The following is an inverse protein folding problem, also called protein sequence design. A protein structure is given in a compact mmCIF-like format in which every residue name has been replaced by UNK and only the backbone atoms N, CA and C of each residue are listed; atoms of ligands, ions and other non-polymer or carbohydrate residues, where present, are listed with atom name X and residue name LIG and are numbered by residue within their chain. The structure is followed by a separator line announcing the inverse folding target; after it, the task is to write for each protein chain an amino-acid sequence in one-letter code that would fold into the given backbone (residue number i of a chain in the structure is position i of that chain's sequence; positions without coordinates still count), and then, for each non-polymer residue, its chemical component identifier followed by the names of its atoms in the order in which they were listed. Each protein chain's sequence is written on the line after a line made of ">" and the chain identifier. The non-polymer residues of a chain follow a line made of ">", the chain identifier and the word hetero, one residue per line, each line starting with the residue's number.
data_IF_613276837502
#
_entry.id   IF_613276837502
#
_cell.length_a   1.000
_cell.length_b   1.000
_cell.length_c   1.000
_cell.angle_alpha   90.00
_cell.angle_beta   90.00
_cell.angle_gamma   90.00
#
_symmetry.space_group_name_H-M   'P 1'
#
loop_
_entity.id
_entity.type
_entity.pdbx_description
1 polymer ?
#
# COMPACT_ATOMS: atom_id res chain seq x y z
N UNK A 1 -10.22 3.99 -21.98
CA UNK A 1 -9.24 4.97 -22.15
C UNK A 1 -9.66 6.32 -22.09
N UNK A 2 -11.50 7.09 -21.50
CA UNK A 2 -11.72 8.19 -21.27
C UNK A 2 -13.10 7.94 -20.30
N UNK A 3 -12.74 7.46 -18.93
CA UNK A 3 -13.91 7.91 -18.04
C UNK A 3 -13.29 7.59 -16.61
N UNK A 4 -12.94 8.71 -15.91
CA UNK A 4 -12.56 8.28 -14.66
C UNK A 4 -11.93 9.85 -13.69
N UNK A 5 -13.15 10.60 -13.13
CA UNK A 5 -12.62 11.68 -12.17
C UNK A 5 -13.76 11.88 -11.53
N UNK A 6 -14.79 10.96 -11.03
CA UNK A 6 -15.53 11.61 -10.32
C UNK A 6 -15.31 11.43 -8.68
N UNK A 7 -14.04 10.23 -8.15
CA UNK A 7 -13.88 10.33 -7.05
C UNK A 7 -12.66 9.54 -6.48
N UNK A 8 -11.88 10.49 -7.42
CA UNK A 8 -10.32 10.11 -7.15
C UNK A 8 -9.96 11.62 -7.13
N UNK A 9 -9.03 12.09 -6.03
CA UNK A 9 -8.25 13.43 -6.13
C UNK A 9 -7.77 13.65 -7.17
N UNK A 10 -8.29 14.70 -8.15
CA UNK A 10 -7.57 15.09 -9.24
C UNK A 10 -6.16 15.91 -8.77
N UNK A 11 -5.07 15.42 -9.27
CA UNK A 11 -3.97 16.22 -8.73
C UNK A 11 -4.14 17.49 -9.01
N UNK A 12 -4.29 18.49 -7.93
CA UNK A 12 -4.48 19.69 -7.39
C UNK A 12 -3.59 20.52 -8.62
N UNK A 13 -4.73 21.19 -9.57
CA UNK A 13 -4.47 22.63 -9.60
C UNK A 13 -5.70 23.48 -9.35
N UNK A 14 -5.59 24.02 -8.19
CA UNK A 14 -5.98 25.16 -7.60
C UNK A 14 -6.51 26.24 -9.35
N UNK A 15 -7.84 25.94 -10.11
CA UNK A 15 -8.77 27.00 -10.99
C UNK A 15 -9.39 25.67 -11.55
N UNK A 16 -10.01 24.99 -11.73
CA UNK A 16 -10.87 24.41 -12.44
C UNK A 16 -11.89 24.60 -11.97
N UNK A 17 -12.97 25.54 -12.51
CA UNK A 17 -13.90 26.21 -12.17
C UNK A 17 -15.31 25.01 -11.66
N UNK A 18 -16.36 25.78 -11.32
CA UNK A 18 -17.49 24.99 -10.92
C UNK A 18 -18.25 24.59 -12.20
N UNK A 19 -17.93 24.78 -13.35
CA UNK A 19 -18.84 23.93 -14.19
C UNK A 19 -18.25 22.73 -14.77
N UNK A 20 -16.64 22.72 -14.80
CA UNK A 20 -16.15 21.57 -14.71
C UNK A 20 -16.58 20.21 -14.32
N UNK A 21 -16.67 20.31 -12.86
CA UNK A 21 -16.84 18.80 -12.10
C UNK A 21 -18.53 18.18 -12.37
N UNK A 22 -19.27 19.46 -12.83
CA UNK A 22 -20.82 19.01 -13.44
C UNK A 22 -20.48 18.42 -14.73
N UNK A 23 -19.75 19.16 -15.54
CA UNK A 23 -19.96 18.66 -17.20
C UNK A 23 -19.25 17.47 -17.00
N UNK A 24 -18.02 17.08 -16.70
CA UNK A 24 -17.50 15.68 -16.32
C UNK A 24 -18.39 14.79 -15.79
N UNK A 25 -19.27 15.00 -15.04
CA UNK A 25 -19.69 14.03 -13.98
C UNK A 25 -20.97 13.60 -15.48
N UNK A 26 -21.64 14.39 -15.98
CA UNK A 26 -22.86 14.73 -16.62
C UNK A 26 -22.50 13.33 -17.91
N UNK A 27 -21.01 14.08 -18.34
CA UNK A 27 -20.12 13.77 -19.26
C UNK A 27 -20.10 11.96 -19.46
N UNK A 28 -19.51 11.36 -18.09
CA UNK A 28 -19.59 10.36 -17.75
C UNK A 28 -21.20 9.56 -17.33
N UNK A 29 -22.02 10.01 -17.04
CA UNK A 29 -22.87 9.18 -16.41
C UNK A 29 -23.87 8.91 -18.27
N UNK A 30 -23.70 10.01 -19.01
CA UNK A 30 -24.11 10.02 -20.37
C UNK A 30 -23.48 8.88 -21.05
N UNK A 31 -22.22 8.90 -20.87
CA UNK A 31 -21.33 7.60 -21.75
C UNK A 31 -21.70 6.32 -21.35
N UNK A 32 -21.62 6.14 -20.07
CA UNK A 32 -21.69 4.88 -19.31
C UNK A 32 -23.09 4.41 -19.15
N UNK A 33 -23.91 5.26 -18.92
CA UNK A 33 -25.26 4.90 -18.81
C UNK A 33 -25.48 4.12 -16.95
N UNK A 34 -26.95 4.49 -16.53
CA UNK A 34 -27.09 4.95 -14.96
C UNK A 34 -26.32 3.22 -14.33
N UNK A 35 -26.46 2.51 -14.94
CA UNK A 35 -25.98 1.13 -13.80
C UNK A 35 -24.38 1.17 -13.86
N UNK A 36 -23.99 0.99 -15.17
CA UNK A 36 -22.04 1.10 -15.12
C UNK A 36 -21.72 2.45 -14.43
N UNK A 37 -22.45 3.85 -14.24
CA UNK A 37 -22.45 4.73 -13.40
C UNK A 37 -22.12 4.60 -12.00
N UNK A 38 -22.91 3.59 -11.60
CA UNK A 38 -23.74 3.22 -10.38
C UNK A 38 -22.59 2.07 -10.17
N UNK A 39 -22.52 1.09 -10.91
CA UNK A 39 -21.17 0.09 -10.54
C UNK A 39 -20.19 1.05 -10.30
N UNK A 40 -19.06 1.77 -11.00
CA UNK A 40 -18.46 2.62 -11.21
C UNK A 40 -18.03 3.61 -9.54
N UNK A 41 -19.41 4.28 -9.15
CA UNK A 41 -19.74 4.70 -8.09
C UNK A 41 -19.70 4.14 -6.97
N UNK A 42 -19.93 3.01 -6.47
CA UNK A 42 -19.63 1.68 -6.00
C UNK A 42 -18.12 1.39 -5.45
N UNK A 43 -17.67 1.23 -6.58
CA UNK A 43 -15.98 0.59 -6.61
C UNK A 43 -15.29 1.93 -5.78
N UNK A 44 -15.73 3.27 -6.06
CA UNK A 44 -14.88 3.94 -6.40
C UNK A 44 -15.17 4.95 -4.52
N UNK A 45 -16.27 4.50 -4.31
CA UNK A 45 -17.26 5.12 -2.95
C UNK A 45 -16.30 4.27 -1.29
N UNK A 46 -16.17 2.57 -1.96
CA UNK A 46 -15.70 1.72 -1.23
C UNK A 46 -14.17 2.17 -1.00
N UNK A 47 -13.51 2.48 -2.26
CA UNK A 47 -12.18 2.40 -1.82
C UNK A 47 -12.01 3.50 -1.02
N UNK A 48 -12.52 4.80 -1.19
CA UNK A 48 -12.86 6.07 -0.80
C UNK A 48 -12.76 5.47 1.01
N UNK A 49 -13.79 4.98 1.24
CA UNK A 49 -14.42 4.46 2.70
C UNK A 49 -14.43 3.54 2.93
N UNK A 50 -13.11 3.05 2.67
CA UNK A 50 -12.66 1.60 2.80
C UNK A 50 -12.87 0.85 4.26
N UNK A 51 -13.47 1.70 5.53
CA UNK A 51 -13.95 0.69 6.47
C UNK A 51 -15.82 0.93 6.42
N UNK A 52 -15.80 1.77 5.88
CA UNK A 52 -17.62 2.06 5.41
C UNK A 52 -18.34 0.24 4.98
N UNK A 53 -19.83 0.29 6.00
CA UNK A 53 -20.48 -1.10 5.46
C UNK A 53 -20.64 -0.75 4.28
N UNK A 54 -21.16 -2.10 3.47
CA UNK A 54 -22.44 -2.29 2.44
C UNK A 54 -23.32 -0.76 2.21
N UNK A 55 -24.27 -0.85 3.49
CA UNK A 55 -25.01 -0.48 3.56
C UNK A 55 -24.91 1.47 3.93
N UNK A 56 -24.02 1.95 4.33
CA UNK A 56 -23.66 2.97 4.37
C UNK A 56 -23.62 3.39 2.85
N UNK A 57 -22.59 2.87 1.72
CA UNK A 57 -22.38 2.80 0.83
C UNK A 57 -22.99 2.87 -0.27
N UNK A 58 -24.35 2.07 0.28
CA UNK A 58 -25.34 1.56 -1.03
C UNK A 58 -26.20 3.02 -1.01
N UNK A 59 -26.49 3.82 0.57
CA UNK A 59 -27.43 4.81 0.43
C UNK A 59 -26.33 5.61 -0.07
N UNK A 60 -25.26 5.89 0.47
CA UNK A 60 -24.37 7.13 -0.58
C UNK A 60 -24.56 7.19 -2.03
N UNK A 61 -24.38 6.07 -2.58
CA UNK A 61 -24.28 5.70 -4.01
C UNK A 61 -25.57 6.00 -4.49
N UNK A 62 -27.23 5.42 -3.99
CA UNK A 62 -27.91 5.57 -4.08
C UNK A 62 -28.48 7.54 -4.62
N UNK A 63 -27.65 8.43 -3.60
CA UNK A 63 -28.02 9.87 -3.65
C UNK A 63 -26.95 10.19 -4.36
N UNK A 64 -25.90 10.05 -5.12
CA UNK A 64 -25.01 10.62 -5.93
C UNK A 64 -25.77 10.10 -7.07
N UNK A 65 -26.46 8.98 -7.47
CA UNK A 65 -27.11 8.33 -9.12
C UNK A 65 -27.86 9.27 -9.52
N UNK A 66 -28.91 9.28 -8.14
CA UNK A 66 -30.05 10.41 -7.85
C UNK A 66 -29.89 11.90 -8.15
N UNK A 67 -28.88 12.40 -7.78
CA UNK A 67 -27.92 13.86 -8.08
C UNK A 67 -27.92 13.80 -9.38
N UNK A 68 -27.35 12.86 -10.34
CA UNK A 68 -26.65 12.78 -11.62
C UNK A 68 -27.79 12.56 -12.47
N UNK A 69 -28.45 11.75 -12.37
CA UNK A 69 -29.79 11.36 -13.50
C UNK A 69 -30.95 12.67 -12.92
N UNK A 70 -30.62 13.34 -11.81
CA UNK A 70 -31.59 14.70 -11.79
C UNK A 70 -30.94 16.06 -12.62
N UNK A 71 -29.51 16.26 -12.42
CA UNK A 71 -28.84 17.77 -12.84
C UNK A 71 -28.35 17.58 -14.40
N UNK A 72 -28.57 16.04 -14.81
CA UNK A 72 -27.19 16.14 -16.04
C UNK A 72 -28.93 16.11 -17.31
N UNK A 73 -29.76 15.67 -16.78
CA UNK A 73 -30.55 16.09 -17.59
C UNK A 73 -30.70 16.91 -18.73
N UNK A 74 -31.39 16.98 -19.94
CA UNK A 74 -31.74 18.09 -20.67
C UNK A 74 -32.51 18.98 -19.69
N UNK A 75 -31.77 20.38 -19.57
CA UNK A 75 -32.66 21.37 -19.70
C UNK A 75 -32.70 21.74 -17.97
N UNK A 76 -32.01 20.38 -16.98
CA UNK A 76 -31.86 20.59 -15.39
C UNK A 76 -30.98 22.18 -15.13
N UNK A 77 -31.25 23.23 -14.49
CA UNK A 77 -30.83 24.29 -13.74
C UNK A 77 -29.03 23.63 -13.64
N UNK A 78 -28.62 25.19 -14.26
CA UNK A 78 -27.21 24.87 -14.09
C UNK A 78 -26.50 24.85 -12.95
N UNK A 79 -26.76 25.42 -11.99
CA UNK A 79 -26.60 25.41 -10.35
C UNK A 79 -27.03 24.12 -9.72
N UNK A 80 -28.06 23.38 -10.45
CA UNK A 80 -28.63 21.85 -9.92
C UNK A 80 -27.61 21.44 -9.31
N UNK A 81 -26.11 20.76 -9.75
CA UNK A 81 -25.34 19.61 -9.39
C UNK A 81 -24.69 20.51 -8.17
N UNK A 82 -24.30 22.22 -8.21
CA UNK A 82 -23.43 22.26 -7.12
C UNK A 82 -24.43 22.42 -5.69
N UNK A 83 -25.78 22.59 -5.56
CA UNK A 83 -26.49 22.85 -4.84
C UNK A 83 -26.97 21.43 -4.52
N UNK A 84 -27.14 20.59 -5.22
CA UNK A 84 -27.32 19.24 -4.51
C UNK A 84 -25.84 18.71 -4.21
N UNK A 85 -24.63 18.63 -4.43
CA UNK A 85 -23.54 18.14 -4.45
C UNK A 85 -22.52 18.94 -2.46
N UNK A 86 -23.10 20.20 -2.43
CA UNK A 86 -23.45 21.27 -1.40
C UNK A 86 -24.38 20.54 -0.26
N UNK A 87 -25.43 20.03 -0.36
CA UNK A 87 -26.71 19.34 0.10
C UNK A 87 -26.52 17.80 0.26
N UNK A 88 -25.37 17.05 -0.02
CA UNK A 88 -24.57 15.95 -0.13
C UNK A 88 -23.35 15.98 1.17
N UNK A 89 -23.20 17.40 0.69
CA UNK A 89 -21.75 17.34 1.88
C UNK A 89 -22.42 18.01 3.29
N UNK A 90 -23.02 18.56 3.50
CA UNK A 90 -24.08 18.82 4.64
C UNK A 90 -24.82 18.06 5.39
N UNK A 91 -25.72 16.94 4.52
CA UNK A 91 -25.94 15.95 4.87
C UNK A 91 -24.49 14.70 5.68
N UNK A 92 -23.68 14.68 5.27
CA UNK A 92 -22.36 13.97 5.76
C UNK A 92 -22.11 14.39 6.99
N UNK A 93 -22.32 15.72 7.43
CA UNK A 93 -21.60 16.60 8.43
C UNK A 93 -23.30 16.31 9.33
N UNK A 94 -24.21 15.98 8.94
CA UNK A 94 -25.25 15.57 10.15
C UNK A 94 -25.12 14.30 10.89
N UNK A 95 -25.32 14.33 12.97
CA UNK A 95 -24.84 13.33 13.52
C UNK A 95 -25.78 12.36 13.13
N UNK A 96 -26.72 12.00 12.72
CA UNK A 96 -27.45 10.87 12.25
C UNK A 96 -27.49 10.81 10.45
N UNK A 97 -26.13 11.09 10.08
CA UNK A 97 -26.39 10.79 8.53
C UNK A 97 -25.78 9.15 8.28
N UNK A 98 -26.41 8.78 7.16
CA UNK A 98 -26.34 7.25 6.56
C UNK A 98 -25.32 7.08 5.83
N UNK A 99 -24.59 8.37 5.80
CA UNK A 99 -22.92 8.25 4.52
C UNK A 99 -21.73 7.78 5.99
N UNK A 100 -20.84 6.87 5.36
CA UNK A 100 -19.42 6.67 5.78
C UNK A 100 -18.83 8.12 5.78
N UNK A 101 -18.00 8.19 7.15
CA UNK A 101 -16.89 8.88 7.20
C UNK A 101 -15.96 8.95 7.49
N UNK A 102 -14.92 9.72 7.07
CA UNK A 102 -13.48 9.32 7.26
C UNK A 102 -12.93 10.27 8.84
N UNK A 103 -12.04 9.39 9.96
CA UNK A 103 -11.54 9.55 10.82
C UNK A 103 -11.04 11.58 10.41
N UNK A 104 -11.44 12.36 10.94
CA UNK A 104 -11.14 13.73 11.09
C UNK A 104 -12.60 14.65 10.43
N UNK A 105 -13.23 14.35 10.00
CA UNK A 105 -14.80 14.44 9.54
C UNK A 105 -15.43 15.01 10.11
N UNK A 106 -15.51 14.70 11.51
CA UNK A 106 -15.65 16.25 12.12
C UNK A 106 -15.33 17.72 12.59
N UNK A 107 -13.69 17.37 12.39
CA UNK A 107 -13.30 18.97 12.20
C UNK A 107 -13.23 19.61 10.64
N UNK A 108 -13.63 19.18 10.40
CA UNK A 108 -13.95 19.70 8.82
C UNK A 108 -15.26 20.06 8.79
N UNK A 109 -16.21 19.69 9.29
CA UNK A 109 -17.46 19.89 9.45
C UNK A 109 -17.49 20.93 10.20
N UNK A 110 -16.65 21.20 10.91
CA UNK A 110 -16.52 22.98 11.79
C UNK A 110 -16.14 24.22 10.68
N UNK A 111 -16.07 23.55 9.64
CA UNK A 111 -15.96 24.65 8.33
C UNK A 111 -16.83 25.29 7.69
N UNK A 112 -16.74 26.05 7.10
CA UNK A 112 -18.06 26.37 6.08
C UNK A 112 -17.30 26.32 4.79
N UNK A 113 -18.56 26.44 3.53
CA UNK A 113 -18.25 26.74 1.99
C UNK A 113 -17.01 25.66 1.35
N UNK A 114 -15.96 26.60 1.06
CA UNK A 114 -15.05 25.98 -0.12
C UNK A 114 -14.19 25.16 0.32
N UNK A 115 -13.55 25.92 2.47
CA UNK A 115 -12.96 25.19 2.99
C UNK A 115 -13.30 24.05 3.71
N UNK A 116 -14.83 23.53 4.03
CA UNK A 116 -15.36 22.36 4.14
C UNK A 116 -15.31 21.23 3.29
N UNK A 117 -15.71 21.95 1.85
CA UNK A 117 -15.45 20.76 0.67
C UNK A 117 -13.88 20.57 0.73
N UNK A 118 -12.85 21.41 0.63
CA UNK A 118 -11.58 21.00 0.27
C UNK A 118 -10.77 20.21 1.37
N UNK A 119 -11.45 20.38 2.95
CA UNK A 119 -11.19 19.38 3.82
C UNK A 119 -11.71 18.02 3.48
N UNK A 120 -13.42 18.03 3.78
CA UNK A 120 -13.87 16.62 3.59
C UNK A 120 -13.19 16.10 1.97
N UNK A 121 -12.76 16.47 0.98
CA UNK A 121 -12.32 15.81 -0.28
C UNK A 121 -10.63 15.56 -0.05
N UNK A 122 -10.16 16.03 1.07
CA UNK A 122 -8.56 15.56 1.22
C UNK A 122 -8.45 14.42 2.18
N UNK A 123 -9.67 14.15 3.24
CA UNK A 123 -9.71 12.91 4.26
C UNK A 123 -9.77 12.31 3.36
N UNK A 124 -8.75 10.97 3.97
CA UNK A 124 -8.98 9.22 3.15
C UNK A 124 -8.42 8.40 4.53
N UNK A 125 -8.93 7.02 4.01
CA UNK A 125 -8.55 6.63 5.47
C UNK A 125 -6.92 5.75 5.20
N UNK A 126 -6.35 5.54 6.24
CA UNK A 126 -5.44 4.64 5.92
C UNK A 126 -5.43 3.67 5.56
N UNK A 127 -4.10 3.31 4.65
CA UNK A 127 -4.35 1.85 4.28
C UNK A 127 -4.49 0.69 5.24
N UNK A 128 -5.39 -0.21 4.84
CA UNK A 128 -6.04 -1.44 5.64
C UNK A 128 -4.70 -2.47 5.97
N UNK A 129 -4.26 -2.56 6.90
CA UNK A 129 -3.35 -3.70 8.06
C UNK A 129 -3.43 -5.02 6.67
N UNK A 130 -4.39 -5.40 6.17
CA UNK A 130 -4.11 -6.96 5.82
C UNK A 130 -5.74 -6.41 5.08
N UNK A 131 -5.64 -7.12 3.62
CA UNK A 131 -6.69 -7.09 2.57
C UNK A 131 -8.04 -8.20 3.28
N UNK A 132 -8.83 -8.00 3.83
CA UNK A 132 -10.30 -8.49 4.45
C UNK A 132 -10.88 -9.71 3.03
N UNK A 133 -11.00 -9.52 2.05
CA UNK A 133 -11.53 -9.69 1.24
C UNK A 133 -11.03 -11.23 1.00
N UNK A 134 -11.87 -12.38 2.06
CA UNK A 134 -11.60 -13.87 1.09
C UNK A 134 -12.24 -14.51 0.23
N UNK A 135 -11.88 -14.93 -1.31
CA UNK A 135 -12.64 -15.42 -2.11
C UNK A 135 -13.52 -16.71 -1.64
N UNK A 136 -14.92 -16.70 -1.40
CA UNK A 136 -15.44 -17.88 -1.21
C UNK A 136 -15.23 -19.20 -2.09
N UNK A 137 -15.32 -20.53 -2.25
CA UNK A 137 -15.44 -21.26 -2.75
C UNK A 137 -16.12 -20.70 -3.80
N UNK A 138 -16.04 -21.83 -5.01
CA UNK A 138 -16.80 -22.01 -6.54
C UNK A 138 -17.87 -22.47 -6.30
N UNK A 139 -18.28 -22.86 -5.36
CA UNK A 139 -19.76 -23.36 -5.14
C UNK A 139 -20.30 -22.24 -4.17
N UNK A 140 -20.03 -21.72 -3.03
CA UNK A 140 -20.48 -20.31 -2.44
C UNK A 140 -20.89 -19.26 -3.34
N UNK A 141 -19.94 -18.99 -4.56
CA UNK A 141 -20.44 -18.03 -5.08
C UNK A 141 -21.04 -18.61 -6.22
N UNK A 142 -21.38 -18.94 -6.47
CA UNK A 142 -22.56 -19.79 -6.99
C UNK A 142 -23.61 -19.83 -6.62
N UNK A 143 -23.81 -20.24 -5.52
CA UNK A 143 -24.91 -20.30 -5.08
C UNK A 143 -25.65 -18.85 -4.83
N UNK A 144 -24.49 -17.87 -4.51
CA UNK A 144 -24.99 -16.33 -3.88
C UNK A 144 -25.33 -15.83 -4.90
N UNK A 145 -24.48 -16.19 -6.44
CA UNK A 145 -24.59 -15.56 -7.69
C UNK A 145 -26.24 -16.30 -8.08
N UNK A 146 -26.84 -17.33 -7.56
CA UNK A 146 -27.98 -17.70 -8.10
C UNK A 146 -29.03 -17.21 -7.10
N UNK A 147 -29.09 -16.79 -5.77
CA UNK A 147 -29.75 -16.54 -4.87
C UNK A 147 -30.21 -14.67 -6.08
N UNK A 148 -29.61 -13.89 -5.80
CA UNK A 148 -29.60 -12.32 -6.20
C UNK A 148 -27.92 -11.99 -7.23
N UNK A 149 -28.43 -12.13 -7.89
CA UNK A 149 -27.09 -11.52 -9.06
C UNK A 149 -26.88 -10.64 -9.00
N UNK A 150 -27.88 -9.44 -8.56
CA UNK A 150 -27.04 -8.15 -8.12
C UNK A 150 -27.24 -7.78 -7.24
N UNK A 151 -27.28 -8.64 -6.48
CA UNK A 151 -27.11 -7.65 -4.26
C UNK A 151 -25.40 -8.98 -4.31
N UNK A 152 -25.27 -10.14 -5.37
CA UNK A 152 -24.24 -10.73 -4.87
C UNK A 152 -22.96 -9.50 -5.81
N UNK A 153 -23.42 -8.91 -6.72
CA UNK A 153 -22.23 -8.38 -7.35
C UNK A 153 -21.88 -6.99 -6.59
N UNK A 154 -22.73 -6.39 -5.99
CA UNK A 154 -22.86 -5.16 -5.25
C UNK A 154 -22.22 -4.94 -4.16
N UNK A 155 -22.29 -6.34 -3.49
CA UNK A 155 -21.63 -6.23 -2.22
C UNK A 155 -20.24 -7.06 -2.36
N UNK A 156 -19.89 -7.55 -3.99
CA UNK A 156 -18.54 -8.36 -3.92
C UNK A 156 -17.44 -6.88 -4.20
N UNK A 157 -18.39 -6.46 -5.51
CA UNK A 157 -17.95 -5.04 -5.74
C UNK A 157 -17.31 -3.71 -4.31
N UNK A 158 -18.00 -3.96 -3.40
CA UNK A 158 -17.83 -2.91 -2.07
C UNK A 158 -16.80 -3.86 -1.60
N UNK A 159 -16.91 -4.80 -0.93
CA UNK A 159 -15.66 -6.10 -0.39
C UNK A 159 -14.13 -6.20 -0.82
N UNK A 160 -14.48 -5.97 -2.19
CA UNK A 160 -13.25 -6.02 -2.68
C UNK A 160 -12.60 -4.49 -3.10
N UNK A 161 -13.20 -3.62 -3.64
CA UNK A 161 -12.73 -2.40 -3.28
C UNK A 161 -11.84 -1.98 -1.99
N UNK A 162 -13.36 -2.28 -0.83
CA UNK A 162 -12.60 -1.79 0.80
C UNK A 162 -11.54 -2.39 0.99
N UNK A 163 -11.46 -3.45 0.14
CA UNK A 163 -9.86 -4.42 0.67
C UNK A 163 -8.88 -3.93 -0.34
N UNK A 164 -9.17 -3.87 -1.15
CA UNK A 164 -8.16 -3.22 -1.97
C UNK A 164 -8.02 -1.84 -2.34
N UNK A 165 -8.44 -0.54 -1.09
CA UNK A 165 -8.53 0.54 -1.50
C UNK A 165 -7.47 1.59 -1.83
N UNK A 166 -6.03 0.76 -2.10
CA UNK A 166 -5.01 1.63 -2.23
C UNK A 166 -4.28 1.17 -3.72
N UNK A 167 -5.17 0.17 -4.58
CA UNK A 167 -5.19 -0.10 -6.09
C UNK A 167 -5.84 1.03 -6.77
N UNK A 168 -5.30 1.62 -7.71
CA UNK A 168 -5.52 2.21 -8.94
C UNK A 168 -6.85 2.10 -8.88
N UNK A 169 -7.33 2.83 -9.28
CA UNK A 169 -9.14 3.33 -9.51
C UNK A 169 -9.67 2.29 -11.02
N UNK A 170 -8.75 2.35 -11.92
CA UNK A 170 -8.89 1.65 -13.24
C UNK A 170 -8.34 0.18 -12.60
N UNK A 171 -7.68 -0.04 -12.26
CA UNK A 171 -7.06 -1.37 -11.94
C UNK A 171 -7.97 -2.45 -10.83
N UNK A 172 -8.51 -1.59 -10.16
CA UNK A 172 -10.00 -2.44 -9.44
C UNK A 172 -11.34 -2.70 -10.20
N UNK A 173 -11.44 -1.47 -11.20
CA UNK A 173 -12.66 -1.86 -12.23
C UNK A 173 -12.65 -2.80 -13.43
N UNK A 174 -11.05 -2.65 -13.59
CA UNK A 174 -10.61 -3.99 -14.75
C UNK A 174 -10.95 -5.52 -13.60
N UNK A 175 -10.34 -5.46 -12.52
CA UNK A 175 -9.97 -6.58 -12.09
C UNK A 175 -11.58 -6.90 -11.23
N UNK A 176 -12.46 -5.99 -10.74
CA UNK A 176 -14.11 -6.77 -10.51
C UNK A 176 -14.89 -6.97 -11.72
N UNK A 177 -14.47 -6.10 -12.74
CA UNK A 177 -15.32 -6.38 -13.69
C UNK A 177 -14.85 -8.20 -14.43
N UNK A 178 -13.42 -8.28 -14.43
CA UNK A 178 -13.02 -9.41 -15.04
C UNK A 178 -13.56 -10.70 -14.05
N UNK A 179 -13.95 -10.60 -12.64
CA UNK A 179 -13.65 -11.10 -11.96
C UNK A 179 -15.24 -11.56 -11.88
N UNK A 180 -16.33 -10.97 -11.92
CA UNK A 180 -18.11 -10.91 -12.13
C UNK A 180 -18.26 -11.43 -13.52
N UNK A 181 -17.40 -11.44 -14.12
CA UNK A 181 -17.66 -12.21 -15.69
C UNK A 181 -17.18 -13.50 -15.65
N UNK A 182 -16.51 -13.81 -14.96
CA UNK A 182 -15.82 -15.11 -14.64
C UNK A 182 -17.06 -15.91 -14.12
N UNK A 183 -17.59 -15.19 -13.14
CA UNK A 183 -18.43 -15.88 -11.95
C UNK A 183 -19.99 -16.27 -12.78
N UNK A 184 -20.45 -15.41 -13.73
CA UNK A 184 -21.11 -15.48 -14.40
C UNK A 184 -21.22 -16.37 -15.38
N UNK A 185 -20.25 -16.22 -15.92
CA UNK A 185 -19.67 -17.28 -17.22
C UNK A 185 -19.29 -18.93 -16.15
N UNK A 186 -18.87 -19.18 -15.41
CA UNK A 186 -18.83 -20.30 -14.71
C UNK A 186 -19.59 -21.16 -14.22
N UNK A 187 -20.76 -20.23 -13.69
CA UNK A 187 -21.87 -20.69 -12.49
C UNK A 187 -22.60 -21.59 -12.97
N UNK A 188 -23.14 -20.92 -14.86
CA UNK A 188 -23.83 -21.37 -15.86
C UNK A 188 -23.46 -22.65 -16.61
N UNK A 189 -22.03 -23.17 -16.90
CA UNK A 189 -21.19 -23.94 -17.34
C UNK A 189 -22.20 -25.02 -16.79
N UNK A 190 -21.81 -26.18 -17.92
CA UNK A 190 -21.99 -27.59 -17.54
C UNK A 190 -20.56 -28.17 -17.02
N UNK A 191 -19.80 -27.32 -17.16
CA UNK A 191 -18.13 -27.81 -16.16
C UNK A 191 -17.83 -26.49 -15.14
N UNK A 192 -18.46 -26.57 -14.70
CA UNK A 192 -18.23 -25.19 -13.40
C UNK A 192 -16.93 -25.31 -12.99
N UNK A 193 -15.71 -26.15 -12.48
CA UNK A 193 -14.91 -26.85 -12.22
C UNK A 193 -13.84 -26.41 -12.99
N UNK A 194 -13.84 -27.17 -14.24
CA UNK A 194 -12.71 -26.64 -14.89
C UNK A 194 -12.97 -25.58 -15.89
N UNK A 195 -13.82 -24.65 -15.72
CA UNK A 195 -14.02 -23.39 -16.31
C UNK A 195 -13.76 -22.05 -14.75
N UNK A 196 -13.77 -22.10 -14.18
CA UNK A 196 -13.63 -21.67 -12.62
C UNK A 196 -11.88 -22.01 -13.00
N UNK A 197 -11.12 -22.64 -12.98
CA UNK A 197 -9.38 -23.16 -13.38
C UNK A 197 -9.11 -22.50 -14.40
N UNK A 198 -9.74 -22.75 -15.75
CA UNK A 198 -9.25 -21.91 -16.76
C UNK A 198 -9.27 -19.95 -16.89
N UNK A 199 -10.41 -19.93 -15.97
CA UNK A 199 -10.84 -17.92 -15.95
C UNK A 199 -9.50 -17.69 -14.79
N UNK A 200 -9.50 -18.35 -13.70
CA UNK A 200 -8.46 -17.91 -12.50
C UNK A 200 -6.99 -17.84 -13.21
N UNK A 201 -6.52 -18.88 -14.32
CA UNK A 201 -5.36 -18.80 -14.59
C UNK A 201 -5.28 -17.82 -15.75
N UNK A 202 -6.28 -17.53 -16.39
CA UNK A 202 -6.07 -16.12 -17.35
C UNK A 202 -5.85 -14.79 -16.19
N UNK A 203 -6.93 -14.77 -15.65
CA UNK A 203 -6.80 -13.61 -14.57
C UNK A 203 -5.88 -13.40 -14.04
N UNK A 204 -4.55 -14.02 -13.69
CA UNK A 204 -3.87 -14.34 -12.88
C UNK A 204 -2.97 -13.28 -13.28
N UNK A 205 -2.66 -12.48 -14.08
CA UNK A 205 -2.21 -11.59 -14.55
C UNK A 205 -2.59 -10.36 -14.04
N UNK A 206 -3.80 -9.76 -13.92
CA UNK A 206 -4.36 -9.22 -13.09
C UNK A 206 -4.71 -8.96 -11.95
N UNK A 207 -5.01 -10.43 -11.63
CA UNK A 207 -4.91 -10.32 -9.80
C UNK A 207 -3.62 -9.87 -9.22
N UNK A 208 -2.87 -10.40 -9.81
CA UNK A 208 -1.39 -10.26 -9.30
C UNK A 208 -0.64 -8.38 -9.52
N UNK A 209 -1.64 -7.93 -10.40
CA UNK A 209 -0.98 -6.57 -10.61
C UNK A 209 -2.40 -5.65 -9.30
N UNK A 210 -3.70 -6.03 -9.35
CA UNK A 210 -4.64 -5.62 -8.06
C UNK A 210 -3.69 -5.64 -7.12
N UNK A 211 -3.51 -6.87 -6.44
CA UNK A 211 -2.35 -6.98 -5.26
C UNK A 211 -1.28 -6.12 -5.08
N UNK A 212 -0.09 -6.37 -6.66
CA UNK A 212 0.90 -5.24 -6.27
C UNK A 212 0.70 -3.97 -6.20
N UNK A 213 -0.43 -3.72 -6.76
CA UNK A 213 -0.19 -2.09 -7.10
C UNK A 213 -0.88 -1.81 -5.67
N UNK A 214 -1.74 -2.61 -4.95
CA UNK A 214 -2.68 -2.67 -4.05
C UNK A 214 -1.17 -2.14 -2.71
N UNK A 215 -0.44 -3.07 -2.67
CA UNK A 215 0.55 -2.81 -1.73
C UNK A 215 1.61 -1.91 -1.79
N UNK A 216 2.24 -1.99 -3.14
CA UNK A 216 3.28 -0.49 -3.08
C UNK A 216 2.62 1.00 -3.11
N UNK A 217 1.54 1.09 -3.32
CA UNK A 217 0.31 2.66 -2.89
C UNK A 217 0.12 2.18 -1.49
N UNK A 218 -0.24 1.68 -1.17
CA UNK A 218 -0.08 1.35 0.53
C UNK A 218 0.80 1.91 1.09
N UNK A 219 2.08 1.35 1.00
CA UNK A 219 3.49 1.96 1.78
C UNK A 219 3.66 3.21 0.74
N UNK A 220 3.87 3.38 -0.26
CA UNK A 220 3.80 4.75 -1.13
C UNK A 220 2.66 5.95 -0.18
N UNK A 221 1.52 5.92 0.14
CA UNK A 221 0.40 6.14 0.79
C UNK A 221 1.11 6.96 2.34
N UNK A 222 1.89 5.80 2.68
CA UNK A 222 2.24 5.39 4.67
C UNK A 222 3.79 6.13 4.52
N UNK A 223 4.57 6.40 3.42
CA UNK A 223 5.74 6.56 3.89
C UNK A 223 6.01 7.88 2.53
N UNK A 224 5.29 8.34 2.02
CA UNK A 224 5.21 9.04 0.89
C UNK A 224 7.03 8.81 0.11
N UNK A 225 7.28 9.85 -0.77
CA UNK A 225 8.02 9.30 -1.99
C UNK A 225 9.50 9.65 -1.00
N UNK A 226 9.85 9.70 -0.77
CA UNK A 226 11.43 10.19 -0.08
C UNK A 226 11.34 8.89 0.79
N UNK A 227 10.54 8.17 1.66
CA UNK A 227 11.17 7.30 2.36
C UNK A 227 10.66 5.93 1.83
N UNK A 228 9.84 6.10 0.62
CA UNK A 228 9.43 4.76 -0.39
C UNK A 228 10.76 4.31 -0.83
N UNK A 229 11.91 5.28 -1.20
CA UNK A 229 12.90 5.13 -2.16
C UNK A 229 13.51 4.65 -1.12
N UNK A 230 13.56 4.83 0.29
CA UNK A 230 14.84 4.41 0.99
C UNK A 230 14.14 2.97 1.16
N UNK A 231 13.19 2.50 1.61
CA UNK A 231 12.42 1.07 2.09
C UNK A 231 12.35 0.55 1.02
N UNK A 232 12.56 0.97 -0.25
CA UNK A 232 12.68 -0.06 -1.97
C UNK A 232 14.09 -0.17 -1.66
N UNK A 233 15.10 0.63 -2.03
CA UNK A 233 16.51 0.38 -1.74
C UNK A 233 17.36 -0.70 -1.20
N UNK A 234 16.36 -0.71 0.60
CA UNK A 234 16.53 -1.68 1.88
C UNK A 234 16.43 -2.62 1.28
N UNK A 235 14.83 -2.91 0.68
CA UNK A 235 14.42 -4.14 0.14
C UNK A 235 15.70 -4.73 -0.51
N UNK A 236 15.79 -3.99 -1.74
CA UNK A 236 16.87 -4.53 -2.62
C UNK A 236 18.16 -5.13 -1.96
N UNK A 237 18.19 -4.02 -1.21
CA UNK A 237 19.95 -4.66 -0.49
C UNK A 237 20.64 -5.36 0.53
N UNK A 238 19.20 -6.34 1.16
CA UNK A 238 18.73 -7.09 2.11
C UNK A 238 18.60 -8.44 1.34
N UNK A 239 17.89 -8.59 -0.46
CA UNK A 239 17.69 -9.55 -0.81
C UNK A 239 19.02 -9.66 -2.11
N UNK A 240 19.95 -8.64 -2.33
CA UNK A 240 21.51 -8.79 -2.56
C UNK A 240 21.77 -7.84 -2.14
N UNK A 241 22.72 -8.44 -1.33
CA UNK A 241 23.44 -7.79 -0.50
C UNK A 241 25.09 -7.68 -0.65
N UNK A 242 25.25 -8.07 -1.71
CA UNK A 242 26.46 -7.92 -2.81
C UNK A 242 26.55 -6.73 -3.47
N UNK A 243 25.18 -6.61 -4.42
CA UNK A 243 25.35 -5.14 -5.30
C UNK A 243 25.62 -3.62 -4.16
N UNK A 244 26.27 -2.92 -4.54
CA UNK A 244 26.68 -1.71 -4.47
C UNK A 244 25.63 -0.79 -4.43
N UNK A 245 25.67 0.34 -3.19
CA UNK A 245 24.68 1.39 -3.45
C UNK A 245 24.25 2.23 -5.02
N UNK A 246 25.27 2.25 -5.77
CA UNK A 246 25.49 3.31 -6.81
C UNK A 246 24.03 1.82 -8.24
N UNK A 247 24.20 0.82 -7.79
CA UNK A 247 23.50 -0.27 -8.96
C UNK A 247 22.06 -0.25 -8.01
N UNK A 248 21.87 0.06 -6.99
CA UNK A 248 20.65 -0.69 -6.10
C UNK A 248 19.55 0.84 -6.30
N UNK A 249 20.33 2.26 -6.05
CA UNK A 249 19.69 3.61 -5.42
C UNK A 249 18.93 4.24 -6.56
N UNK A 250 19.55 3.95 -7.94
CA UNK A 250 18.51 4.49 -9.37
C UNK A 250 17.16 3.20 -9.39
N UNK A 251 17.32 2.05 -8.89
CA UNK A 251 16.20 1.38 -9.24
C UNK A 251 15.17 1.73 -7.87
N UNK A 252 15.83 2.06 -7.09
CA UNK A 252 14.63 2.70 -5.92
C UNK A 252 14.38 3.98 -5.91
N UNK A 253 14.79 4.83 -6.79
CA UNK A 253 14.37 5.76 -7.64
C UNK A 253 13.64 6.04 -8.28
N UNK A 254 13.84 5.05 -9.58
CA UNK A 254 12.84 4.92 -10.79
C UNK A 254 11.60 3.56 -9.74
N UNK A 255 11.32 3.60 -8.78
CA UNK A 255 10.16 2.37 -8.43
C UNK A 255 9.68 3.67 -7.44
N UNK A 256 9.98 4.42 -7.01
CA UNK A 256 9.55 5.51 -6.13
C UNK A 256 8.78 6.65 -6.94
N UNK A 257 9.75 6.90 -8.46
CA UNK A 257 8.81 8.03 -9.43
C UNK A 257 7.73 7.08 -10.22
N UNK A 258 7.31 5.87 -9.92
CA UNK A 258 6.29 4.72 -10.56
C UNK A 258 5.42 4.91 -9.75
N UNK A 259 5.37 4.60 -8.48
CA UNK A 259 4.13 4.95 -7.10
C UNK A 259 3.75 6.08 -7.08
N UNK A 260 4.37 7.23 -7.54
CA UNK A 260 3.95 8.54 -7.52
C UNK A 260 3.36 8.90 -8.60
N UNK A 261 3.46 8.39 -9.49
CA UNK A 261 2.92 8.76 -11.12
C UNK A 261 1.40 7.79 -10.89
N UNK A 262 1.84 6.30 -10.64
CA UNK A 262 0.43 6.16 -10.74
C UNK A 262 -0.55 5.77 -9.92
N UNK A 263 0.10 5.66 -8.52
CA UNK A 263 -0.94 5.20 -7.50
C UNK A 263 -2.17 6.21 -7.57
N UNK A 264 -2.44 7.34 -7.74
CA UNK A 264 -3.16 8.08 -8.32
C UNK A 264 -3.67 8.51 -9.65
N UNK A 265 -2.87 7.73 -10.44
CA UNK A 265 -3.39 7.73 -11.62
C UNK A 265 -4.76 7.61 -12.15
N UNK A 266 -5.45 7.92 -13.29
CA UNK A 266 -6.70 8.07 -13.85
C UNK A 266 -6.43 6.70 -15.26
N UNK A 267 -5.46 6.93 -15.80
CA UNK A 267 -5.12 6.03 -17.32
C UNK A 267 -4.86 4.51 -16.66
N UNK A 268 -5.55 3.78 -17.62
CA UNK A 268 -6.28 2.59 -17.18
C UNK A 268 -4.64 1.27 -17.26
N UNK A 269 -3.83 1.80 -17.58
CA UNK A 269 -2.49 1.20 -18.04
C UNK A 269 -1.46 1.70 -17.52
N UNK A 270 -1.44 2.42 -16.56
CA UNK A 270 0.02 3.47 -15.95
C UNK A 270 0.28 2.33 -15.11
N UNK A 271 -0.03 2.04 -14.33
CA UNK A 271 0.52 0.65 -13.20
C UNK A 271 1.03 -0.33 -14.09
N UNK A 272 0.36 -1.08 -14.92
CA UNK A 272 0.61 -1.88 -15.51
C UNK A 272 2.17 -2.16 -16.49
N UNK A 273 2.03 -0.75 -17.30
CA UNK A 273 2.97 -0.52 -17.92
C UNK A 273 4.56 0.27 -17.37
N UNK A 274 3.88 0.91 -16.34
CA UNK A 274 5.21 1.58 -15.85
C UNK A 274 6.00 0.52 -15.05
N UNK A 275 5.54 -0.68 -14.31
CA UNK A 275 5.94 -1.72 -13.48
C UNK A 275 7.04 -2.45 -14.08
N UNK A 276 6.25 -3.47 -15.48
CA UNK A 276 6.74 -3.87 -16.23
C UNK A 276 8.05 -3.28 -16.61
N UNK A 277 8.05 -2.00 -17.05
CA UNK A 277 8.89 -1.08 -17.56
C UNK A 277 10.40 -1.07 -16.57
N UNK A 278 10.37 -1.05 -15.12
CA UNK A 278 10.50 -0.79 -13.94
C UNK A 278 11.24 -2.18 -13.78
N UNK A 279 10.26 -3.56 -14.00
CA UNK A 279 10.90 -4.55 -13.61
C UNK A 279 11.50 -5.13 -14.76
N UNK A 280 11.73 -4.65 -15.90
CA UNK A 280 12.81 -4.99 -16.81
C UNK A 280 14.07 -4.24 -16.64
N UNK A 281 13.98 -3.28 -16.51
CA UNK A 281 15.05 -2.33 -15.91
C UNK A 281 16.25 -3.31 -15.13
N UNK A 282 15.06 -3.68 -13.58
CA UNK A 282 15.88 -4.14 -12.15
C UNK A 282 16.52 -5.92 -12.97
N UNK A 283 15.44 -6.84 -13.51
CA UNK A 283 15.74 -7.47 -14.29
C UNK A 283 17.33 -7.15 -15.51
N UNK A 284 17.62 -6.79 -16.00
CA UNK A 284 18.62 -5.52 -16.86
C UNK A 284 20.19 -5.93 -16.19
N UNK A 285 19.66 -4.96 -14.92
CA UNK A 285 20.94 -4.41 -13.90
C UNK A 285 21.80 -5.83 -13.19
N UNK A 286 20.53 -6.61 -12.64
CA UNK A 286 20.99 -7.24 -11.67
C UNK A 286 20.49 -8.74 -11.45
N UNK A 287 19.92 -9.53 -12.77
CA UNK A 287 19.80 -10.98 -13.00
C UNK A 287 21.00 -11.26 -13.37
N UNK A 288 22.61 -10.64 -13.81
CA UNK A 288 23.62 -11.48 -13.73
C UNK A 288 24.62 -11.63 -12.39
N UNK A 289 23.71 -10.96 -11.86
CA UNK A 289 24.41 -10.43 -10.00
C UNK A 289 23.98 -11.74 -8.76
N UNK A 290 22.66 -12.45 -8.68
CA UNK A 290 22.32 -13.55 -7.98
C UNK A 290 21.67 -14.13 -8.54
N UNK A 291 21.72 -15.83 -8.52
CA UNK A 291 20.66 -16.70 -9.56
C UNK A 291 19.40 -16.80 -8.98
N UNK A 292 18.91 -16.44 -7.97
CA UNK A 292 17.39 -16.16 -7.56
C UNK A 292 17.24 -15.15 -8.11
N UNK A 293 17.52 -14.00 -8.03
CA UNK A 293 17.20 -12.86 -8.55
C UNK A 293 17.47 -13.22 -10.30
N UNK A 294 17.76 -13.89 -10.88
CA UNK A 294 17.72 -14.53 -12.37
C UNK A 294 16.50 -15.21 -12.73
N UNK A 295 16.35 -16.14 -11.73
CA UNK A 295 15.24 -16.66 -11.67
C UNK A 295 14.11 -16.04 -11.69
N UNK A 296 13.80 -15.23 -11.40
CA UNK A 296 12.84 -14.29 -11.20
C UNK A 296 12.82 -13.15 -12.51
N UNK A 297 13.31 -13.33 -12.82
CA UNK A 297 13.43 -12.88 -14.45
C UNK A 297 13.05 -14.09 -15.51
N UNK A 298 12.68 -14.87 -15.14
CA UNK A 298 12.59 -16.09 -16.42
C UNK A 298 11.32 -16.17 -16.48
N UNK A 299 10.38 -15.63 -15.07
CA UNK A 299 8.86 -15.68 -15.87
C UNK A 299 7.90 -15.23 -16.75
N UNK A 300 6.99 -16.01 -16.57
CA UNK A 300 6.38 -15.96 -18.29
C UNK A 300 5.93 -14.47 -18.47
N UNK A 301 5.63 -13.43 -17.58
CA UNK A 301 5.80 -12.01 -17.50
C UNK A 301 6.12 -11.17 -16.61
N UNK A 302 6.46 -9.81 -17.41
CA UNK A 302 6.82 -8.97 -16.46
C UNK A 302 6.56 -8.69 -15.07
N UNK A 303 4.70 -8.74 -14.86
CA UNK A 303 4.27 -8.77 -13.65
C UNK A 303 4.61 -9.97 -12.31
N UNK A 304 4.65 -11.42 -13.22
CA UNK A 304 4.91 -12.53 -12.37
C UNK A 304 6.57 -12.04 -11.90
N UNK A 305 7.61 -11.54 -13.01
CA UNK A 305 8.67 -11.25 -12.26
C UNK A 305 9.08 -10.69 -11.25
N UNK A 306 8.16 -9.51 -11.13
CA UNK A 306 7.61 -8.47 -10.12
C UNK A 306 7.79 -8.79 -8.74
N UNK A 307 6.67 -9.75 -8.90
CA UNK A 307 6.18 -10.60 -7.50
C UNK A 307 6.86 -11.77 -7.40
N UNK A 308 7.61 -12.23 -8.34
CA UNK A 308 8.59 -13.23 -7.87
C UNK A 308 9.90 -12.40 -7.21
N UNK A 309 10.35 -11.30 -7.75
CA UNK A 309 11.69 -10.08 -6.67
C UNK A 309 11.27 -9.87 -5.47
N UNK A 310 9.77 -9.30 -5.75
CA UNK A 310 9.37 -8.87 -4.40
C UNK A 310 9.21 -10.10 -3.29
N UNK A 311 8.81 -11.04 -3.77
CA UNK A 311 8.66 -12.25 -2.49
C UNK A 311 9.92 -12.96 -1.83
N UNK A 312 10.81 -12.59 -3.36
CA UNK A 312 12.42 -13.03 -2.79
C UNK A 312 12.61 -13.09 -1.41
N UNK A 313 13.23 -14.03 -0.71
CA UNK A 313 13.61 -13.93 0.72
C UNK A 313 14.63 -12.66 0.84
N UNK A 314 15.02 -12.35 2.09
CA UNK A 314 16.05 -11.83 2.33
C UNK A 314 16.97 -12.96 1.71
N UNK A 315 18.92 -12.20 1.41
CA UNK A 315 20.24 -13.05 1.15
C UNK A 315 20.29 -13.31 2.73
N UNK A 316 21.54 -14.48 2.76
CA UNK A 316 21.93 -14.46 4.27
C UNK A 316 23.01 -13.57 4.68
N UNK A 317 23.04 -13.18 5.50
CA UNK A 317 24.02 -11.91 6.06
C UNK A 317 25.71 -12.01 5.64
N UNK A 318 25.91 -11.22 4.41
CA UNK A 318 27.32 -11.34 3.77
C UNK A 318 28.70 -11.16 5.19
N UNK A 319 29.59 -11.50 5.13
CA UNK A 319 30.53 -10.75 5.41
C UNK A 319 31.09 -9.57 4.84
N UNK A 320 31.20 -8.47 5.21
CA UNK A 320 31.80 -6.99 4.62
C UNK A 320 32.42 -6.65 5.90
N UNK A 321 33.69 -5.85 5.03
CA UNK A 321 34.76 -4.70 5.84
C UNK A 321 33.31 -3.71 6.74
N UNK A 322 33.67 -3.40 8.00
CA UNK A 322 33.10 -2.63 8.77
C UNK A 322 32.46 -0.79 7.78
N UNK A 323 31.15 -0.76 7.82
CA UNK A 323 31.09 0.64 7.07
C UNK A 323 31.47 1.92 7.32
N UNK A 324 32.07 2.60 6.51
CA UNK A 324 32.51 4.03 6.60
C UNK A 324 31.25 5.00 7.27
N UNK A 325 31.47 5.26 8.38
CA UNK A 325 30.00 6.20 9.18
C UNK A 325 30.78 7.58 8.23
N UNK A 326 29.61 8.06 7.65
CA UNK A 326 29.78 9.68 7.31
C UNK A 326 30.08 10.33 8.47
N UNK A 327 31.38 11.48 7.82
CA UNK A 327 31.70 12.35 8.59
C UNK A 327 30.27 13.63 9.11
N UNK A 328 30.63 14.55 10.31
CA UNK A 328 29.85 15.78 10.41
C UNK A 328 29.60 16.57 9.23
N UNK A 329 30.89 16.91 8.85
CA UNK A 329 30.59 17.43 7.33
C UNK A 329 30.02 17.29 6.13
N UNK A 330 30.31 15.90 6.18
CA UNK A 330 29.27 15.14 5.15
C UNK A 330 27.57 14.90 5.32
N UNK A 331 27.39 15.05 7.02
CA UNK A 331 26.04 14.59 6.91
C UNK A 331 25.30 16.03 7.07
N UNK A 332 26.49 17.12 7.29
CA UNK A 332 25.51 18.19 7.30
C UNK A 332 25.86 19.33 5.68
N UNK A 333 26.72 18.64 4.61
CA UNK A 333 26.41 19.39 3.55
C UNK A 333 25.69 19.03 2.33
N UNK A 334 25.23 19.32 1.39
CA UNK A 334 24.69 18.95 0.50
C UNK A 334 23.69 18.13 0.05
N UNK A 335 24.91 16.86 0.03
CA UNK A 335 24.48 15.78 -0.11
C UNK A 335 24.25 15.07 1.11
N UNK A 336 23.67 15.63 1.86
CA UNK A 336 24.35 14.52 3.63
C UNK A 336 22.86 13.68 3.55
N UNK A 337 21.97 14.09 3.24
CA UNK A 337 20.50 13.57 2.84
C UNK A 337 20.73 12.19 2.48
N UNK A 338 21.81 11.98 1.41
CA UNK A 338 22.21 10.74 0.34
C UNK A 338 23.11 10.30 0.95
N UNK A 339 24.49 10.65 1.99
CA UNK A 339 25.49 9.67 3.09
C UNK A 339 24.46 9.69 3.85
N UNK A 340 23.64 10.00 4.37
CA UNK A 340 22.81 9.48 5.60
C UNK A 340 21.91 8.24 5.23
N UNK A 341 21.35 7.96 3.65
CA UNK A 341 20.80 6.93 2.77
C UNK A 341 21.72 5.84 2.60
N UNK A 342 23.09 6.10 2.26
CA UNK A 342 24.37 5.09 1.79
C UNK A 342 24.58 4.43 2.82
N UNK A 343 25.09 5.10 4.64
CA UNK A 343 25.36 4.76 5.73
C UNK A 343 23.93 3.40 5.70
N UNK A 344 22.83 3.97 6.12
CA UNK A 344 21.82 3.55 6.15
C UNK A 344 21.33 1.89 5.15
N UNK A 345 21.99 1.83 4.35
CA UNK A 345 22.15 1.02 2.74
C UNK A 345 22.98 -0.02 3.48
N UNK A 346 24.33 0.64 3.63
CA UNK A 346 25.18 -0.22 4.40
C UNK A 346 24.41 -0.90 5.60
N UNK A 347 23.98 -0.46 6.35
CA UNK A 347 23.42 -1.45 7.26
C UNK A 347 22.51 -2.20 7.10
N UNK A 348 21.79 -2.16 6.61
CA UNK A 348 20.07 -3.01 5.71
C UNK A 348 21.23 -4.35 4.94
N UNK A 349 21.81 -3.81 4.43
CA UNK A 349 22.86 -5.07 3.54
C UNK A 349 23.62 -5.99 4.53
N UNK A 350 23.99 -5.59 5.82
CA UNK A 350 24.70 -6.37 6.61
C UNK A 350 23.85 -6.87 7.89
N UNK A 351 22.08 -6.68 8.06
CA UNK A 351 21.57 -7.09 8.72
C UNK A 351 20.49 -7.47 7.75
N UNK A 352 19.97 -8.68 6.96
CA UNK A 352 19.44 -8.89 5.67
C UNK A 352 17.64 -9.09 6.28
N UNK A 353 17.87 -9.07 7.44
CA UNK A 353 16.36 -9.93 8.26
C UNK A 353 15.67 -8.47 8.80
N UNK A 354 16.65 -7.96 9.08
CA UNK A 354 15.92 -6.82 9.76
C UNK A 354 14.75 -6.19 9.22
N UNK A 355 13.38 -5.60 9.90
CA UNK A 355 12.22 -5.11 9.23
C UNK A 355 12.04 -3.95 8.64
N UNK A 356 12.02 -3.96 7.46
CA UNK A 356 11.43 -2.34 6.79
C UNK A 356 10.90 -1.52 7.45
N UNK A 357 10.04 -2.21 8.74
CA UNK A 357 9.21 -0.88 9.60
C UNK A 357 10.59 -0.38 10.67
N UNK A 358 11.57 -1.13 11.13
CA UNK A 358 13.00 -0.75 12.10
C UNK A 358 13.71 0.39 11.46
N UNK A 359 13.94 -0.42 10.09
CA UNK A 359 14.87 0.89 8.77
C UNK A 359 13.98 1.97 8.63
N UNK A 360 12.88 2.01 8.36
CA UNK A 360 11.95 3.24 8.20
C UNK A 360 11.77 4.22 9.52
N UNK A 361 12.10 3.93 11.01
CA UNK A 361 12.07 4.40 12.01
C UNK A 361 13.49 4.83 12.23
N UNK A 362 14.62 4.16 12.11
CA UNK A 362 16.21 4.52 11.63
C UNK A 362 15.85 5.61 11.00
N UNK A 363 16.00 5.54 9.69
CA UNK A 363 15.55 6.57 8.55
C UNK A 363 15.19 8.31 9.36
N UNK A 364 13.80 8.26 10.21
CA UNK A 364 13.53 8.90 10.24
C UNK A 364 14.08 9.68 11.50
N UNK A 365 14.76 8.87 12.47
CA UNK A 365 15.24 9.29 13.59
C UNK A 365 17.14 10.10 13.00
N UNK A 366 17.54 9.17 11.77
CA UNK A 366 18.61 9.99 11.27
C UNK A 366 18.27 11.33 10.89
N UNK A 367 17.22 11.54 9.94
CA UNK A 367 16.52 12.55 9.11
C UNK A 367 16.37 13.71 10.31
N UNK A 368 15.88 13.32 11.75
CA UNK A 368 15.33 14.26 12.84
C UNK A 368 16.58 14.43 13.21
N UNK A 369 17.52 13.83 13.71
CA UNK A 369 19.06 14.06 13.98
C UNK A 369 19.69 15.31 13.30
N UNK A 370 19.50 15.04 11.84
CA UNK A 370 20.59 16.21 10.96
C UNK A 370 19.19 17.12 10.82
N UNK A 371 18.25 17.62 10.76
CA UNK A 371 17.58 18.58 11.04
C UNK A 371 17.72 19.24 12.08
N UNK A 372 17.83 18.83 13.13
CA UNK A 372 18.13 19.25 14.36
C UNK A 372 19.85 20.02 14.35
N UNK A 373 20.41 18.86 14.82
CA UNK A 373 22.15 19.14 14.39
C UNK A 373 22.57 20.24 13.68
N UNK A 374 22.07 20.14 12.15
CA UNK A 374 22.81 20.79 11.42
C UNK A 374 22.78 21.88 11.25
N UNK A 375 21.66 22.68 11.95
CA UNK A 375 20.77 24.08 12.24
C UNK A 375 21.44 23.80 13.64
N UNK A 376 22.26 23.87 14.28
CA UNK A 376 22.93 24.08 15.52
C UNK A 376 24.30 25.35 15.42
N UNK A 377 24.14 25.93 16.49
CA UNK A 377 25.60 26.42 16.56
C UNK A 377 26.70 25.98 16.71
N UNK A 378 26.96 24.73 17.19
CA UNK A 378 28.32 23.85 16.84
C UNK A 378 26.91 22.34 16.61
N UNK A 379 26.78 22.31 14.86
CA UNK A 379 26.71 21.00 14.53
C UNK A 379 27.52 19.84 14.61
N UNK A 380 28.87 20.00 15.10
CA UNK A 380 29.69 18.71 15.36
C UNK A 380 29.08 18.42 16.86
N UNK A 381 29.76 18.88 17.61
CA UNK A 381 29.44 18.96 19.09
C UNK A 381 27.75 17.87 19.31
N UNK A 382 26.57 18.93 18.57
CA UNK A 382 25.85 18.09 18.42
C UNK A 382 25.13 16.79 17.90
N UNK A 383 26.07 16.60 16.64
CA UNK A 383 26.22 15.22 15.92
C UNK A 383 26.96 13.94 17.01
N UNK A 384 28.04 14.73 17.16
CA UNK A 384 28.95 13.15 18.29
C UNK A 384 28.35 13.34 19.05
N UNK A 385 27.59 13.86 20.07
CA UNK A 385 26.64 13.95 21.16
C UNK A 385 25.38 12.60 20.99
N UNK A 386 24.40 12.72 19.46
CA UNK A 386 23.90 12.08 19.22
C UNK A 386 24.03 10.52 19.07
N UNK A 387 25.44 11.13 18.40
CA UNK A 387 25.84 9.25 17.34
C UNK A 387 26.55 8.85 18.90
N UNK A 388 27.32 9.28 19.98
CA UNK A 388 27.48 8.52 21.13
C UNK A 388 26.35 7.99 21.61
N UNK A 389 24.99 8.34 22.11
CA UNK A 389 23.89 7.83 22.28
C UNK A 389 23.51 6.34 21.74
N UNK A 390 23.99 6.89 20.36
CA UNK A 390 22.92 5.73 19.42
C UNK A 390 23.97 4.56 18.98
N UNK A 391 25.58 5.01 19.61
CA UNK A 391 26.56 4.02 19.14
C UNK A 391 26.47 2.87 20.36
N UNK A 392 25.71 3.07 21.15
CA UNK A 392 25.69 1.93 22.28
C UNK A 392 24.63 0.91 22.27
N UNK A 393 23.04 1.70 21.92
CA UNK A 393 21.95 1.09 21.79
C UNK A 393 22.04 -0.01 20.38
N UNK A 394 22.08 1.22 19.91
CA UNK A 394 21.73 0.66 18.16
C UNK A 394 22.33 -0.68 17.70
N UNK A 395 23.52 -1.09 17.42
CA UNK A 395 24.05 -2.64 17.44
C UNK A 395 23.54 -3.65 18.30
N UNK A 396 23.32 -3.98 19.73
CA UNK A 396 22.17 -5.01 19.80
C UNK A 396 21.21 -5.03 19.62
N UNK A 397 20.41 -3.57 19.35
CA UNK A 397 18.94 -3.74 19.08
C UNK A 397 18.44 -4.46 17.51
N UNK A 398 19.48 -3.62 16.68
CA UNK A 398 19.47 -4.49 15.28
C UNK A 398 20.11 -6.06 15.14
N UNK A 399 20.93 -6.78 15.75
CA UNK A 399 21.28 -7.69 16.01
C UNK A 399 20.31 -8.99 16.31
N UNK A 400 19.30 -8.28 17.18
CA UNK A 400 18.09 -9.04 18.05
C UNK A 400 17.42 -8.93 17.02
N UNK A 401 16.57 -7.80 16.20
CA UNK A 401 15.59 -7.41 15.46
C UNK A 401 15.82 -8.95 13.93
N UNK A 402 17.56 -8.47 13.47
CA UNK A 402 17.85 -9.48 12.56
C UNK A 402 17.90 -11.14 12.88
N UNK A 403 18.32 -11.58 14.08
CA UNK A 403 18.03 -12.55 14.47
C UNK A 403 16.85 -13.03 14.78
N UNK A 404 15.42 -12.17 15.02
CA UNK A 404 14.30 -12.59 15.35
C UNK A 404 13.44 -13.01 13.68
N UNK A 405 13.46 -12.52 13.66
CA UNK A 405 13.29 -12.57 11.42
C UNK A 405 13.79 -13.00 11.18
N UNK A 406 15.31 -13.57 10.83
CA UNK A 406 16.12 -14.26 10.31
C UNK A 406 15.79 -15.38 10.68
N UNK A 407 15.58 -16.23 12.35
CA UNK A 407 14.54 -17.46 12.68
C UNK A 407 13.38 -17.68 12.05
N UNK A 408 12.50 -16.35 11.93
CA UNK A 408 11.02 -16.75 11.26
C UNK A 408 11.33 -17.20 9.78
N UNK A 409 12.35 -16.24 9.59
CA UNK A 409 12.13 -16.55 7.52
C UNK A 409 12.56 -17.99 7.39
N UNK A 410 14.13 -18.49 8.17
CA UNK A 410 14.49 -19.96 7.87
C UNK A 410 13.38 -21.22 8.57
N UNK A 411 12.65 -20.96 9.23
CA UNK A 411 11.93 -22.04 10.16
C UNK A 411 10.65 -21.81 10.13
N UNK A 412 9.60 -23.32 9.65
CA UNK A 412 8.29 -22.74 9.73
C UNK A 412 7.89 -22.44 10.95
N UNK A 413 6.96 -22.30 11.55
CA UNK A 413 6.54 -21.33 12.51
C UNK A 413 6.17 -22.36 14.06
N UNK A 414 6.09 -23.30 13.93
CA UNK A 414 6.43 -24.01 15.02
C UNK A 414 7.49 -24.32 15.25
N UNK A 415 8.45 -24.45 14.35
CA UNK A 415 9.94 -24.85 14.77
C UNK A 415 10.67 -23.44 15.31
N UNK A 416 9.79 -22.50 14.57
CA UNK A 416 10.27 -20.92 15.20
C UNK A 416 10.03 -20.84 17.20
N UNK A 417 8.79 -20.77 16.74
CA UNK A 417 8.06 -21.05 18.49
C UNK A 417 8.64 -21.36 19.10
N UNK A 418 9.00 -22.97 18.98
CA UNK A 418 10.11 -23.65 20.17
C UNK A 418 11.67 -23.23 20.24
N UNK A 419 11.92 -22.87 19.09
CA UNK A 419 12.97 -21.99 19.27
C UNK A 419 13.68 -20.75 20.22
N UNK A 420 12.30 -19.79 19.79
CA UNK A 420 11.99 -18.76 20.16
C UNK A 420 11.75 -19.26 22.06
N UNK A 421 10.84 -20.18 22.38
CA UNK A 421 11.13 -20.56 23.81
C UNK A 421 12.55 -21.25 24.34
N UNK A 422 13.25 -21.84 23.75
CA UNK A 422 14.36 -22.55 24.10
C UNK A 422 15.34 -21.05 24.65
N UNK A 423 15.53 -20.15 23.90
CA UNK A 423 16.49 -18.96 23.60
C UNK A 423 15.67 -18.03 24.82
N UNK A 424 14.28 -18.02 24.67
CA UNK A 424 13.96 -17.11 26.28
C UNK A 424 14.58 -17.75 27.69
N UNK A 425 14.04 -19.38 27.57
CA UNK A 425 14.03 -19.98 29.01
C UNK A 425 15.86 -20.15 29.19
N UNK A 426 16.74 -19.57 27.95
CA UNK A 426 18.24 -19.61 28.09
C UNK A 426 18.56 -18.25 28.58
N UNK A 427 17.58 -16.90 28.53
CA UNK A 427 17.99 -15.74 28.76
C UNK A 427 17.01 -15.81 29.84
N UNK A 428 16.55 -15.73 30.28
CA UNK A 428 15.65 -15.70 31.76
C UNK A 428 15.25 -16.90 32.37
N UNK A 429 16.11 -17.48 32.93
CA UNK A 429 16.02 -18.40 33.71
C UNK A 429 15.29 -18.71 34.78
N UNK A 430 15.26 -17.66 35.69
CA UNK A 430 14.31 -16.90 36.51
C UNK A 430 12.87 -17.13 36.87
N UNK A 431 12.49 -16.37 34.90
CA UNK A 431 11.71 -16.25 34.74
C UNK A 431 10.07 -17.57 34.35
N UNK A 432 8.76 -17.38 35.19
CA UNK A 432 7.84 -18.82 35.30
C UNK A 432 7.61 -18.78 33.85
N UNK A 433 6.59 -20.01 33.87
CA UNK A 433 6.38 -21.12 32.38
C UNK A 433 5.42 -20.02 31.91
N UNK A 434 4.36 -18.78 32.25
CA UNK A 434 3.55 -18.52 32.09
C UNK A 434 3.82 -17.31 31.34
N UNK A 435 5.03 -16.53 31.86
CA UNK A 435 5.71 -15.26 31.39
C UNK A 435 6.55 -15.69 30.05
N UNK A 436 6.84 -16.90 30.43
CA UNK A 436 7.78 -17.25 29.04
C UNK A 436 6.89 -17.39 27.99
N UNK A 437 5.78 -18.36 28.18
CA UNK A 437 4.53 -18.11 27.53
C UNK A 437 3.49 -17.02 26.25
N UNK A 438 3.96 -16.02 27.20
CA UNK A 438 3.25 -15.15 27.04
C UNK A 438 4.21 -13.94 26.31
N UNK A 439 5.45 -14.13 26.15
CA UNK A 439 6.75 -13.58 25.34
C UNK A 439 6.84 -14.40 24.44
N UNK A 440 6.74 -15.91 24.09
CA UNK A 440 6.62 -16.26 22.89
C UNK A 440 5.45 -15.83 22.07
N UNK A 441 4.58 -16.09 22.73
CA UNK A 441 3.39 -15.60 21.75
C UNK A 441 3.60 -13.91 21.47
N UNK A 442 4.07 -13.40 22.01
CA UNK A 442 4.00 -11.90 21.94
C UNK A 442 4.91 -11.81 20.35
N UNK A 443 5.88 -12.16 20.91
CA UNK A 443 7.24 -12.16 19.69
C UNK A 443 6.91 -12.84 18.62
N UNK A 444 6.10 -13.80 18.66
CA UNK A 444 5.72 -14.44 17.30
C UNK A 444 4.60 -13.39 16.55
N UNK A 445 3.54 -13.25 17.10
CA UNK A 445 2.67 -12.21 16.75
C UNK A 445 3.49 -11.34 16.02
N UNK A 446 4.40 -10.83 16.74
CA UNK A 446 5.43 -9.61 16.34
C UNK A 446 5.64 -10.02 14.64
N UNK A 447 6.69 -11.03 15.13
CA UNK A 447 7.33 -11.93 13.50
C UNK A 447 6.48 -12.38 12.95
N UNK A 448 5.18 -12.79 13.16
CA UNK A 448 4.55 -12.94 11.74
C UNK A 448 3.98 -12.10 11.21
N UNK A 449 3.50 -10.96 12.09
CA UNK A 449 3.09 -9.74 11.20
C UNK A 449 4.74 -8.93 10.62
N UNK A 450 5.34 -8.60 11.13
CA UNK A 450 6.61 -7.38 10.86
C UNK A 450 7.47 -7.80 10.05
N UNK A 451 8.00 -9.06 10.26
CA UNK A 451 9.39 -10.08 9.80
C UNK A 451 8.66 -10.16 8.02
N UNK A 452 8.12 -10.37 7.39
CA UNK A 452 7.75 -10.83 6.17
C UNK A 452 7.88 -9.63 5.05
N UNK A 453 8.09 -9.27 4.00
CA UNK A 453 8.26 -8.29 2.86
C UNK A 453 7.04 -7.54 2.78
N UNK A 454 5.85 -7.85 3.34
CA UNK A 454 4.80 -7.51 2.92
C UNK A 454 3.64 -6.67 4.51
N UNK A 455 4.75 -6.86 5.20
CA UNK A 455 4.35 -6.08 6.60
C UNK A 455 3.34 -4.80 6.39
N UNK A 456 2.58 -4.51 7.43
CA UNK A 456 2.02 -3.34 7.05
C UNK A 456 2.94 -1.92 7.53
N UNK A 457 3.41 -0.98 6.99
CA UNK A 457 4.13 -0.27 7.92
C UNK A 457 3.67 0.68 8.76
N UNK A 458 2.41 0.79 9.00
CA UNK A 458 2.00 1.95 10.11
C UNK A 458 1.71 1.10 10.94
N UNK A 459 1.02 -0.60 11.10
CA UNK A 459 1.36 -1.34 12.28
C UNK A 459 2.70 -1.25 13.05
N UNK A 460 3.03 -1.89 12.01
CA UNK A 460 4.78 -2.53 12.58
C UNK A 460 5.73 -1.38 12.79
N UNK A 461 5.12 -0.04 12.17
CA UNK A 461 5.88 0.90 12.94
C UNK A 461 5.17 1.66 14.42
N UNK A 462 4.15 1.18 14.62
CA UNK A 462 3.86 0.75 16.30
C UNK A 462 4.18 0.08 16.85
N UNK A 463 4.63 -1.04 16.60
CA UNK A 463 5.46 -2.13 16.98
C UNK A 463 6.95 -2.11 17.39
N UNK A 464 7.19 -1.86 16.37
CA UNK A 464 8.86 -1.49 16.63
C UNK A 464 9.31 0.03 17.69
#
# INVERSE_FOLDING_TARGET
>A
AKAQVLLTNPPFSALTGKAYVRDKVCQEFKTLGKEDFRTLTIIANSRKFSNATFEEISHLVREIVSLAETCCAEGADPSCYDAGSSALSAKSCGGDSPFPAHPGTAGCCAQEGLEQKLCLAALRHPPQQLPRYLQPSNEELCQAFKEDPKVFADRFLHEYASSYSQAPLPVLVGSTRTFLSMVSTCCISPAPTACFLKEKLERKTLSLLTLMSNRVCSRFTAYGKDKVTFSYLTSLAQKMPGASFEDLFPLAEDAAEVFSQCCNSVDEDCMQKKLSEHTAKACRALSARDERFADCCKGKNLMQNYFCIWALPPAPAPKLPEAQKPTNEQLCGEEGARHAKRFLFELARRHPSVPDAVLGKLYDACKKVRGECCSAEDASACLDSKHQRMREELPPFLEKANQLCGQYNELNFLDFKKRLRDSLTQTMPEASPELLGQLVEQRADFASTCCPPNSPPLYCASKV
#
